data_IF_544614278684
#
_entry.id   IF_544614278684
#
_cell.length_a   1.000
_cell.length_b   1.000
_cell.length_c   1.000
_cell.angle_alpha   90.00
_cell.angle_beta   90.00
_cell.angle_gamma   90.00
#
_symmetry.space_group_name_H-M   'P 1'
#
loop_
_entity.id
_entity.type
_entity.pdbx_description
1 polymer ?
#
# COMPACT_ATOMS: atom_id res chain seq x y z
N UNK A 1 -7.42 12.09 17.23
CA UNK A 1 -8.66 13.20 16.99
C UNK A 1 -7.56 13.70 15.18
N UNK A 2 -8.72 13.78 14.59
CA UNK A 2 -8.08 13.67 13.03
C UNK A 2 -7.51 15.26 12.56
N UNK A 3 -7.60 16.18 13.65
CA UNK A 3 -6.62 17.29 13.29
C UNK A 3 -5.38 16.84 14.05
N UNK A 4 -4.57 16.15 14.34
CA UNK A 4 -3.40 15.83 15.18
C UNK A 4 -2.69 15.07 14.17
N UNK A 5 -3.09 14.65 13.06
CA UNK A 5 -2.64 14.05 12.03
C UNK A 5 -2.23 14.51 11.11
N UNK A 6 -0.60 14.70 10.91
CA UNK A 6 -0.34 15.64 9.82
C UNK A 6 -0.41 14.73 8.41
N UNK A 7 -1.76 14.51 8.00
CA UNK A 7 -1.88 14.00 6.67
C UNK A 7 -0.92 14.35 5.44
N UNK A 8 -0.76 15.61 4.81
CA UNK A 8 0.24 16.21 4.21
C UNK A 8 1.68 15.79 4.25
N UNK A 9 1.98 15.47 5.09
CA UNK A 9 3.45 15.22 5.20
C UNK A 9 3.01 13.26 5.02
N UNK A 10 2.04 12.42 5.60
CA UNK A 10 2.23 11.31 5.61
C UNK A 10 1.93 10.66 3.68
N UNK A 11 1.06 11.93 3.32
CA UNK A 11 1.27 11.68 1.63
C UNK A 11 1.92 11.44 0.77
N UNK A 12 2.49 12.56 1.15
CA UNK A 12 4.24 13.40 0.69
C UNK A 12 5.28 12.02 0.81
N UNK A 13 5.75 11.48 2.09
CA UNK A 13 6.40 10.28 2.24
C UNK A 13 6.17 9.17 0.97
N UNK A 14 4.36 8.76 1.13
CA UNK A 14 4.11 7.58 0.36
C UNK A 14 4.60 8.23 -0.86
N UNK A 15 4.19 9.33 -1.79
CA UNK A 15 4.30 9.64 -2.73
C UNK A 15 6.41 9.42 -3.45
N UNK A 16 6.75 9.97 -1.95
CA UNK A 16 8.07 9.97 -2.39
C UNK A 16 8.58 8.58 -2.79
N UNK A 17 7.74 7.35 -1.72
CA UNK A 17 8.27 6.29 -1.72
C UNK A 17 7.69 5.81 -2.83
N UNK A 18 7.26 6.21 -3.74
CA UNK A 18 6.25 5.23 -4.91
C UNK A 18 6.86 5.63 -6.34
N UNK A 19 7.57 7.16 -6.14
CA UNK A 19 8.39 7.84 -7.07
C UNK A 19 9.73 7.90 -6.82
N UNK A 20 10.45 7.29 -6.10
CA UNK A 20 11.65 6.80 -5.81
C UNK A 20 11.76 5.32 -5.91
N UNK A 21 10.90 4.47 -6.37
CA UNK A 21 10.85 3.05 -6.26
C UNK A 21 10.68 2.19 -5.48
N UNK A 22 10.64 2.81 -3.82
CA UNK A 22 11.05 2.11 -2.33
C UNK A 22 10.07 0.97 -1.93
N UNK A 23 8.45 1.07 -2.80
CA UNK A 23 7.22 0.04 -2.28
C UNK A 23 8.00 -1.36 -2.98
N UNK A 24 8.78 -1.74 -3.77
CA UNK A 24 9.01 -3.39 -4.31
C UNK A 24 9.86 -3.57 -4.56
N UNK A 25 10.38 -5.05 -4.81
CA UNK A 25 11.43 -5.24 -5.28
C UNK A 25 11.69 -4.93 -6.80
N UNK A 26 12.56 -4.79 -7.48
CA UNK A 26 12.93 -4.63 -8.74
C UNK A 26 11.99 -6.10 -9.21
N UNK A 27 11.77 -5.90 -10.76
CA UNK A 27 11.04 -6.58 -11.40
C UNK A 27 9.99 -7.04 -10.71
N UNK A 28 9.15 -6.75 -9.94
CA UNK A 28 7.99 -7.27 -9.00
C UNK A 28 6.94 -6.39 -10.37
N UNK A 29 6.99 -5.47 -9.88
CA UNK A 29 5.78 -4.77 -11.26
C UNK A 29 4.63 -5.32 -10.71
N UNK A 30 3.99 -5.37 -9.49
CA UNK A 30 2.93 -4.75 -8.41
C UNK A 30 2.62 -3.47 -8.39
N UNK A 31 3.24 -2.43 -7.92
CA UNK A 31 2.68 -1.22 -7.45
C UNK A 31 1.67 -0.36 -9.03
N UNK A 32 1.05 0.20 -8.72
CA UNK A 32 0.00 0.16 -9.66
C UNK A 32 -0.24 2.28 -9.57
N UNK A 33 0.27 2.36 -8.49
CA UNK A 33 -0.09 3.55 -7.76
C UNK A 33 -0.94 3.64 -6.69
N UNK A 34 -0.49 5.33 -6.00
CA UNK A 34 -1.01 5.59 -4.41
C UNK A 34 -2.46 6.51 -4.23
N UNK A 35 -2.83 6.25 -3.32
CA UNK A 35 -4.53 7.00 -3.53
C UNK A 35 -4.58 7.69 -2.08
N UNK A 36 -5.13 9.12 -1.74
CA UNK A 36 -5.61 9.64 -0.46
C UNK A 36 -6.81 9.79 -0.69
N UNK A 37 -7.86 9.46 -0.17
CA UNK A 37 -9.70 9.82 -0.14
C UNK A 37 -9.70 10.40 1.44
N UNK A 38 -10.09 12.20 1.07
CA UNK A 38 -10.73 12.56 2.47
C UNK A 38 -11.74 12.49 2.43
N UNK A 39 -12.63 12.28 3.97
CA UNK A 39 -13.48 11.80 4.01
C UNK A 39 -13.55 12.76 5.68
N UNK A 40 -15.04 13.25 6.22
CA UNK A 40 -15.19 14.06 7.12
C UNK A 40 -14.68 13.51 8.56
N UNK A 41 -14.86 12.58 8.80
CA UNK A 41 -14.59 11.72 9.52
C UNK A 41 -12.80 10.86 10.24
N UNK A 42 -12.15 10.64 8.42
CA UNK A 42 -11.03 10.08 8.37
C UNK A 42 -10.23 10.38 7.48
N UNK A 43 -9.15 10.18 7.09
CA UNK A 43 -8.41 10.04 5.67
C UNK A 43 -7.88 8.43 5.68
N UNK A 44 -7.87 8.42 4.33
CA UNK A 44 -7.38 6.93 4.06
C UNK A 44 -6.72 6.68 2.72
N UNK A 45 -5.31 6.49 3.28
CA UNK A 45 -4.21 6.63 2.14
C UNK A 45 -4.16 4.84 1.61
N UNK A 46 -4.39 4.57 0.63
CA UNK A 46 -3.78 3.31 -0.57
C UNK A 46 -2.45 3.41 -1.15
N UNK A 47 -2.68 1.38 -1.50
CA UNK A 47 -1.57 1.45 -2.77
C UNK A 47 -2.58 0.45 -3.29
N UNK A 48 -2.29 0.57 -4.86
CA UNK A 48 -2.93 -0.12 -5.51
C UNK A 48 -1.89 -1.09 -6.00
N UNK A 49 -1.92 -2.56 -6.31
CA UNK A 49 -1.06 -3.52 -6.56
C UNK A 49 -2.18 -4.26 -7.91
N UNK A 50 -1.15 -4.80 -8.98
CA UNK A 50 -1.69 -4.59 -9.84
C UNK A 50 -2.55 -6.06 -9.69
N UNK A 51 -1.90 -6.87 -8.80
CA UNK A 51 -2.74 -8.28 -8.72
C UNK A 51 -3.46 -8.42 -7.41
N UNK A 52 -4.00 -9.60 -6.79
CA UNK A 52 -4.24 -9.91 -5.48
C UNK A 52 -3.56 -11.26 -4.72
N UNK A 53 -2.22 -11.12 -5.52
CA UNK A 53 -0.91 -11.45 -5.23
C UNK A 53 -1.13 -13.70 -5.66
N UNK A 54 -2.34 -13.17 -6.88
CA UNK A 54 -2.11 -14.54 -7.96
C UNK A 54 -1.01 -14.33 -8.39
N UNK A 55 -0.38 -16.14 -8.50
CA UNK A 55 0.44 -16.39 -9.80
C UNK A 55 0.35 -15.31 -11.23
N UNK A 56 1.10 -14.87 -11.63
CA UNK A 56 1.70 -14.02 -12.52
C UNK A 56 2.53 -14.23 -13.13
N UNK A 57 2.93 -14.55 -14.86
CA UNK A 57 4.10 -15.31 -15.40
C UNK A 57 4.29 -16.45 -14.68
N UNK A 58 5.82 -16.52 -13.55
CA UNK A 58 6.66 -17.88 -13.54
C UNK A 58 6.13 -17.65 -11.56
N UNK A 59 6.06 -16.82 -11.21
CA UNK A 59 5.51 -16.61 -9.95
C UNK A 59 4.49 -17.54 -9.23
N UNK A 60 4.90 -18.42 -8.26
CA UNK A 60 3.76 -19.84 -7.37
C UNK A 60 2.67 -18.38 -6.67
N UNK A 61 1.85 -18.78 -5.98
CA UNK A 61 1.05 -17.96 -5.25
C UNK A 61 1.16 -17.34 -4.15
N UNK A 62 2.43 -18.72 -3.46
CA UNK A 62 2.64 -18.28 -1.83
C UNK A 62 3.99 -16.76 -2.34
N UNK A 63 4.78 -17.32 -3.97
CA UNK A 63 5.35 -15.88 -3.99
C UNK A 63 4.63 -14.86 -4.53
N UNK A 64 3.63 -14.92 -4.81
CA UNK A 64 2.86 -13.40 -5.00
C UNK A 64 2.24 -12.97 -3.83
N UNK A 65 2.36 -13.86 -2.56
CA UNK A 65 1.76 -13.64 -1.50
C UNK A 65 3.20 -12.19 -0.55
N UNK A 66 4.10 -13.21 -0.65
CA UNK A 66 5.34 -12.81 -0.09
C UNK A 66 5.46 -11.39 -0.96
N UNK A 67 5.14 -11.18 -2.06
CA UNK A 67 5.60 -9.98 -2.74
C UNK A 67 4.74 -8.84 -2.42
N UNK A 68 3.90 -8.83 -1.78
CA UNK A 68 2.72 -8.58 -1.62
C UNK A 68 2.98 -8.10 0.15
N UNK A 69 2.99 -8.48 0.43
CA UNK A 69 3.67 -9.02 2.18
C UNK A 69 4.99 -7.55 2.17
N UNK A 70 5.58 -8.26 1.39
CA UNK A 70 7.23 -7.80 1.66
C UNK A 70 6.49 -5.57 1.22
N UNK A 71 5.54 -5.28 -0.40
CA UNK A 71 5.34 -3.79 -0.21
C UNK A 71 4.31 -3.75 1.08
N UNK A 72 3.42 -4.59 1.64
CA UNK A 72 2.30 -3.55 2.89
C UNK A 72 3.40 -3.56 3.91
N UNK A 73 4.88 -4.17 4.24
CA UNK A 73 5.20 -3.82 5.03
C UNK A 73 6.15 -2.44 5.00
N UNK A 74 6.54 -1.53 3.77
CA UNK A 74 7.66 -1.14 2.92
C UNK A 74 6.27 -0.37 3.04
N UNK A 75 5.24 0.35 2.67
CA UNK A 75 3.98 0.88 2.84
C UNK A 75 3.68 1.36 3.86
N UNK A 76 3.90 0.30 4.77
CA UNK A 76 3.56 0.90 6.80
C UNK A 76 4.65 1.58 7.31
N UNK A 77 5.90 1.43 6.50
CA UNK A 77 6.76 2.27 6.87
C UNK A 77 7.05 3.59 6.25
N UNK A 78 6.49 3.68 5.40
CA UNK A 78 6.52 5.09 4.04
C UNK A 78 5.30 5.73 5.06
N UNK A 79 3.86 5.47 5.76
CA UNK A 79 3.25 5.95 6.44
C UNK A 79 3.96 6.25 8.32
N UNK A 80 4.76 5.89 8.08
CA UNK A 80 5.51 5.99 9.93
C UNK A 80 4.43 4.99 10.82
N UNK A 81 3.74 4.15 10.62
CA UNK A 81 3.01 3.73 11.38
C UNK A 81 3.83 2.78 12.29
N UNK A 82 3.05 2.68 13.86
CA UNK A 82 3.89 1.81 14.77
C UNK A 82 3.71 0.31 14.38
N UNK A 83 4.27 -0.80 14.91
CA UNK A 83 4.11 -1.90 14.94
C UNK A 83 2.63 -2.84 15.06
N UNK A 84 2.09 -2.14 16.28
CA UNK A 84 0.66 -2.64 16.48
C UNK A 84 -0.26 -1.44 15.80
N UNK A 85 -0.13 -1.23 14.40
CA UNK A 85 -0.93 -0.24 13.70
C UNK A 85 -1.46 -1.17 12.45
N UNK A 86 -1.82 -2.31 12.37
CA UNK A 86 -2.41 -2.92 10.86
C UNK A 86 -2.38 -1.92 9.19
N UNK A 87 -1.39 -2.60 8.52
CA UNK A 87 -2.57 -2.34 7.45
C UNK A 87 -3.06 -3.36 6.50
N UNK A 88 -3.79 -2.93 5.81
CA UNK A 88 -5.17 -4.13 5.75
C UNK A 88 -4.87 -4.16 4.00
N UNK A 89 -5.25 -5.59 3.59
CA UNK A 89 -5.23 -5.55 1.96
C UNK A 89 -6.55 -6.15 1.43
N UNK A 90 -6.59 -5.83 0.56
CA UNK A 90 -8.65 -6.01 -0.18
C UNK A 90 -8.37 -6.18 -1.69
N UNK A 91 -9.35 -6.67 -2.35
CA UNK A 91 -9.19 -6.64 -3.60
C UNK A 91 -10.52 -5.87 -3.75
N UNK A 92 -10.01 -5.04 -5.18
CA UNK A 92 -10.99 -4.43 -5.48
C UNK A 92 -12.48 -4.44 -5.47
N UNK A 93 -12.63 -5.65 -6.27
CA UNK A 93 -14.00 -6.52 -6.25
C UNK A 93 -14.30 -6.94 -4.69
N UNK A 94 -14.06 -7.26 -3.98
CA UNK A 94 -14.08 -7.27 -2.62
C UNK A 94 -14.57 -6.39 -2.11
N UNK A 95 -13.94 -5.18 -1.83
CA UNK A 95 -14.08 -3.48 -1.40
C UNK A 95 -14.98 -2.80 -2.17
N UNK A 96 -15.59 -3.09 -3.26
CA UNK A 96 -16.83 -2.65 -4.06
C UNK A 96 -17.71 -2.93 -3.71
N UNK A 97 -18.31 -3.99 -2.52
CA UNK A 97 -19.39 -4.39 -2.03
C UNK A 97 -19.67 -3.56 -0.78
#
# INVERSE_FOLDING_TARGET
DKKVINIDALWLHVMLAAIGENLEDEDDNEVMGVVVNVRRGFYRIGLWTRSVGRAAGSRTQEQGKETLQKIGKRFKQALQLKENEPVEFSGHTDAAH
#
